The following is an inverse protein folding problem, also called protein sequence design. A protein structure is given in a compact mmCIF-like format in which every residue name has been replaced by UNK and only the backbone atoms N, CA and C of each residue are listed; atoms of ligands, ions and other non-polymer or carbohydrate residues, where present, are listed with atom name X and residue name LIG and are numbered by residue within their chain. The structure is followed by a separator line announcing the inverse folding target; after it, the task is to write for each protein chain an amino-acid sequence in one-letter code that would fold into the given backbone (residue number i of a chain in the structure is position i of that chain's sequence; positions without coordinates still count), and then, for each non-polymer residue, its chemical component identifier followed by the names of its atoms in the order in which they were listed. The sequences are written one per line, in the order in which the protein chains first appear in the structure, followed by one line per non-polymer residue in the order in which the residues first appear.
data_IF_866622101365
#
_entry.id   IF_866622101365
#
_cell.length_a   1.000
_cell.length_b   1.000
_cell.length_c   1.000
_cell.angle_alpha   90.00
_cell.angle_beta   90.00
_cell.angle_gamma   90.00
#
_symmetry.space_group_name_H-M   'P 1'
#
loop_
_entity.id
_entity.type
_entity.pdbx_description
1 polymer ?
#
# COMPACT_ATOMS: atom_id res chain seq x y z
N UNK A 1 21.25 -18.10 -5.68
CA UNK A 1 20.98 -17.35 -4.23
C UNK A 1 19.28 -16.84 -4.12
N UNK A 2 19.33 -15.81 -5.68
CA UNK A 2 17.49 -15.78 -5.59
C UNK A 2 16.73 -16.45 -5.71
N UNK A 3 16.54 -17.58 -6.97
CA UNK A 3 15.91 -18.60 -7.60
C UNK A 3 15.27 -19.53 -5.97
N UNK A 4 16.89 -19.91 -5.31
CA UNK A 4 16.46 -20.33 -3.54
C UNK A 4 15.52 -19.88 -2.93
N UNK A 5 15.71 -18.44 -2.65
CA UNK A 5 15.03 -17.84 -2.24
C UNK A 5 13.40 -17.61 -2.41
N UNK A 6 13.36 -17.57 -3.55
CA UNK A 6 11.82 -17.35 -4.25
C UNK A 6 11.06 -19.12 -3.86
N UNK A 7 12.01 -19.97 -4.07
CA UNK A 7 11.32 -21.29 -3.77
C UNK A 7 11.20 -21.50 -2.19
N UNK A 8 11.66 -20.68 -1.12
CA UNK A 8 11.29 -20.72 0.14
C UNK A 8 10.11 -20.31 0.45
N UNK A 9 10.24 -18.76 -0.48
CA UNK A 9 9.06 -17.76 -0.10
C UNK A 9 7.47 -18.45 -0.61
N UNK A 10 7.87 -18.98 -1.93
CA UNK A 10 6.41 -20.27 -2.64
C UNK A 10 6.32 -21.09 -1.43
N UNK A 11 7.02 -21.71 -1.03
CA UNK A 11 6.70 -23.37 -0.07
C UNK A 11 5.95 -22.17 0.86
N UNK A 12 6.54 -21.55 1.57
CA UNK A 12 5.86 -20.62 2.91
C UNK A 12 4.48 -20.40 2.78
N UNK A 13 4.15 -19.31 1.46
CA UNK A 13 3.17 -18.56 1.03
C UNK A 13 1.99 -20.35 0.52
N UNK A 14 2.69 -21.37 0.18
CA UNK A 14 1.97 -22.47 0.26
C UNK A 14 1.25 -22.90 1.41
N UNK A 15 2.20 -23.28 2.00
CA UNK A 15 1.79 -23.94 3.70
C UNK A 15 0.88 -22.71 4.51
N UNK A 16 0.92 -21.58 4.45
CA UNK A 16 -0.17 -20.16 5.36
C UNK A 16 -1.18 -20.84 4.29
N UNK A 17 -1.31 -20.94 3.21
CA UNK A 17 -2.75 -20.62 2.34
C UNK A 17 -3.21 -22.43 3.08
N UNK A 18 -2.46 -23.56 2.82
CA UNK A 18 -3.12 -24.91 3.10
C UNK A 18 -3.45 -24.73 4.99
N UNK A 19 -3.11 -24.07 5.69
CA UNK A 19 -3.28 -23.70 6.99
C UNK A 19 -4.44 -22.93 7.00
N UNK A 20 -4.67 -21.58 6.72
CA UNK A 20 -5.77 -20.93 6.01
C UNK A 20 -7.12 -21.67 6.27
N UNK A 21 -6.95 -22.39 4.41
CA UNK A 21 -7.98 -22.94 3.88
C UNK A 21 -8.06 -24.03 5.19
N UNK A 22 -7.75 -25.06 5.69
CA UNK A 22 -8.09 -26.12 7.11
C UNK A 22 -8.92 -24.98 7.95
N UNK A 23 -8.57 -23.75 8.49
CA UNK A 23 -8.93 -23.36 9.28
C UNK A 23 -10.64 -22.68 9.02
N UNK A 24 -10.53 -22.06 7.88
CA UNK A 24 -11.82 -21.80 6.94
C UNK A 24 -13.02 -22.35 7.29
N UNK A 25 -12.49 -23.96 6.54
CA UNK A 25 -13.48 -25.17 6.37
C UNK A 25 -14.21 -25.37 7.88
N UNK A 26 -13.26 -25.06 9.31
CA UNK A 26 -14.00 -25.52 10.74
C UNK A 26 -14.94 -23.93 10.74
N UNK A 27 -14.91 -22.96 10.10
CA UNK A 27 -15.68 -21.93 10.38
C UNK A 27 -17.18 -22.02 10.06
N UNK A 28 -18.31 -21.62 11.30
CA UNK A 28 -19.40 -21.55 10.56
C UNK A 28 -19.72 -20.90 9.42
N UNK A 29 -20.98 -21.35 9.13
CA UNK A 29 -21.76 -20.66 8.05
C UNK A 29 -22.16 -19.65 7.52
N UNK A 30 -22.18 -18.51 6.22
CA UNK A 30 -22.59 -17.13 6.31
C UNK A 30 -21.40 -16.35 6.93
N UNK A 31 -21.95 -14.94 7.06
CA UNK A 31 -21.15 -13.95 7.44
C UNK A 31 -21.79 -13.02 8.63
N UNK A 32 -20.80 -12.46 9.41
CA UNK A 32 -21.39 -11.59 10.57
C UNK A 32 -21.59 -10.39 9.41
N UNK A 33 -22.70 -9.04 9.94
CA UNK A 33 -23.24 -7.89 9.45
C UNK A 33 -23.49 -7.33 10.50
N UNK A 34 -23.10 -5.95 10.41
CA UNK A 34 -23.44 -5.17 11.98
C UNK A 34 -24.51 -4.37 11.65
N UNK A 35 -25.24 -4.17 12.28
CA UNK A 35 -26.77 -3.15 11.77
C UNK A 35 -27.11 -1.86 12.99
N UNK A 36 -27.26 -0.70 12.43
CA UNK A 36 -27.12 0.23 13.25
C UNK A 36 -29.20 0.07 13.78
N UNK A 37 -29.19 0.24 14.87
CA UNK A 37 -30.95 0.46 15.56
C UNK A 37 -30.46 1.44 16.53
N UNK A 38 -31.56 2.82 16.25
CA UNK A 38 -31.31 3.40 17.18
C UNK A 38 -30.44 4.30 17.48
N UNK A 39 -29.69 4.12 19.09
CA UNK A 39 -28.28 4.17 19.71
C UNK A 39 -27.50 2.99 20.11
N UNK A 40 -27.76 1.97 19.17
CA UNK A 40 -26.77 0.82 19.75
C UNK A 40 -26.79 -0.05 18.26
N UNK A 41 -25.58 -0.66 18.05
CA UNK A 41 -25.41 -1.98 17.22
C UNK A 41 -25.82 -3.26 17.38
N UNK A 42 -26.75 -4.19 16.32
CA UNK A 42 -26.61 -5.04 16.71
C UNK A 42 -26.08 -6.03 15.65
N UNK A 43 -25.44 -7.21 16.06
CA UNK A 43 -24.89 -8.59 15.30
C UNK A 43 -26.12 -9.13 14.23
N UNK A 44 -25.48 -9.45 13.30
CA UNK A 44 -26.76 -10.52 12.79
C UNK A 44 -25.79 -11.27 12.24
N UNK A 45 -25.75 -12.55 12.27
CA UNK A 45 -25.32 -14.20 11.68
C UNK A 45 -26.19 -13.76 10.25
N UNK A 46 -25.74 -13.72 8.87
CA UNK A 46 -26.23 -13.74 7.59
C UNK A 46 -26.06 -15.12 7.20
N UNK A 47 -26.57 -16.17 6.76
CA UNK A 47 -26.71 -17.56 6.08
C UNK A 47 -27.68 -17.59 5.27
N UNK A 48 -27.81 -18.47 4.79
CA UNK A 48 -28.33 -19.40 3.54
C UNK A 48 -29.24 -20.94 3.47
N UNK A 49 -30.37 -20.89 3.39
CA UNK A 49 -30.60 -22.52 4.26
C UNK A 49 -30.42 -22.97 3.11
N UNK A 50 -31.27 -24.34 3.12
CA UNK A 50 -30.76 -25.24 2.20
C UNK A 50 -31.47 -25.08 1.05
N UNK A 51 -33.04 -24.32 0.70
CA UNK A 51 -33.87 -23.68 0.05
C UNK A 51 -33.44 -22.78 -0.62
N UNK A 52 -32.36 -22.02 -0.52
CA UNK A 52 -31.64 -21.11 -0.78
C UNK A 52 -31.73 -19.62 -0.44
N UNK A 53 -32.93 -19.71 0.69
CA UNK A 53 -33.40 -18.57 1.26
C UNK A 53 -32.71 -17.79 2.56
N UNK A 54 -32.00 -16.67 2.44
CA UNK A 54 -31.19 -15.55 3.26
C UNK A 54 -32.15 -15.78 4.67
N UNK A 55 -31.85 -16.50 5.51
CA UNK A 55 -31.50 -16.09 7.06
C UNK A 55 -31.09 -15.01 7.43
N UNK A 56 -31.88 -14.26 8.20
CA UNK A 56 -30.62 -13.37 9.29
C UNK A 56 -31.05 -13.74 11.17
N UNK A 57 -30.30 -13.90 11.57
CA UNK A 57 -30.37 -14.48 13.45
C UNK A 57 -29.41 -12.99 13.99
N UNK A 58 -30.00 -12.26 14.95
CA UNK A 58 -29.67 -11.80 16.09
C UNK A 58 -28.51 -12.25 16.76
N UNK A 59 -27.15 -12.08 16.27
CA UNK A 59 -25.98 -12.80 17.31
C UNK A 59 -25.23 -12.15 18.66
N UNK A 60 -25.72 -10.81 18.92
CA UNK A 60 -24.80 -9.34 19.14
C UNK A 60 -24.61 -10.08 20.75
N UNK A 61 -25.12 -11.04 21.40
CA UNK A 61 -24.77 -11.73 22.86
C UNK A 61 -23.99 -12.81 22.13
N UNK A 62 -23.71 -13.32 21.67
CA UNK A 62 -23.04 -14.29 21.10
C UNK A 62 -21.82 -14.16 21.17
N UNK A 63 -20.71 -13.80 21.47
CA UNK A 63 -19.24 -13.09 21.12
C UNK A 63 -18.86 -14.48 20.63
N UNK A 64 -18.38 -15.69 21.34
CA UNK A 64 -17.69 -16.88 20.61
C UNK A 64 -18.29 -16.58 18.89
N UNK A 65 -20.08 -16.54 18.14
CA UNK A 65 -19.81 -16.91 17.18
C UNK A 65 -19.87 -15.68 16.39
N UNK A 66 -19.73 -14.51 16.59
CA UNK A 66 -19.23 -13.19 15.94
C UNK A 66 -17.79 -13.32 15.86
N UNK A 67 -16.83 -13.80 16.62
CA UNK A 67 -15.21 -13.95 16.48
C UNK A 67 -14.90 -15.06 15.75
N UNK A 68 -16.12 -15.90 15.44
CA UNK A 68 -15.58 -17.28 14.47
C UNK A 68 -15.98 -16.71 13.22
N UNK A 69 -17.14 -15.88 12.54
CA UNK A 69 -17.46 -15.00 11.90
C UNK A 69 -15.99 -14.05 11.11
N UNK A 70 -16.10 -13.31 11.74
CA UNK A 70 -15.15 -11.99 11.96
C UNK A 70 -13.71 -13.09 11.03
N UNK A 71 -13.18 -14.42 11.92
CA UNK A 71 -12.27 -15.11 11.22
C UNK A 71 -12.43 -15.17 10.18
N UNK A 72 -13.92 -15.94 9.95
CA UNK A 72 -13.54 -16.56 8.44
C UNK A 72 -13.75 -15.82 7.28
N UNK A 73 -13.69 -14.31 7.77
CA UNK A 73 -13.97 -13.19 6.73
C UNK A 73 -12.58 -12.91 6.26
N UNK A 74 -11.78 -12.87 7.61
CA UNK A 74 -10.23 -12.29 7.75
C UNK A 74 -9.16 -13.40 6.51
N UNK A 75 -9.89 -14.84 6.79
CA UNK A 75 -9.32 -16.04 6.19
C UNK A 75 -9.68 -16.04 5.01
N UNK A 76 -10.64 -15.68 4.27
CA UNK A 76 -10.83 -15.62 3.04
C UNK A 76 -10.19 -14.61 2.08
N UNK A 77 -10.29 -13.01 2.40
CA UNK A 77 -9.37 -12.11 2.50
C UNK A 77 -8.04 -12.51 2.33
N UNK A 78 -6.63 -12.92 3.50
CA UNK A 78 -5.89 -13.22 3.46
C UNK A 78 -5.55 -14.43 2.68
N UNK A 79 -6.28 -15.58 2.12
CA UNK A 79 -5.96 -16.55 1.52
C UNK A 79 -6.22 -15.70 -0.21
N UNK A 80 -7.03 -14.58 -0.75
CA UNK A 80 -7.34 -14.52 -1.90
C UNK A 80 -5.49 -13.42 -2.07
N UNK A 81 -5.14 -12.60 -1.08
CA UNK A 81 -3.88 -12.31 -1.23
C UNK A 81 -2.53 -13.14 -1.50
N UNK A 82 -2.57 -14.24 -0.26
CA UNK A 82 -1.53 -15.17 -0.66
C UNK A 82 -1.60 -15.74 -2.01
N UNK A 83 -2.78 -15.95 -2.47
CA UNK A 83 -2.98 -16.59 -4.03
C UNK A 83 -2.61 -15.64 -5.01
N UNK A 84 -2.41 -14.81 -4.47
CA UNK A 84 -2.26 -13.58 -5.51
C UNK A 84 -0.69 -13.60 -5.47
N UNK A 85 0.17 -13.51 -4.45
CA UNK A 85 1.25 -13.32 -4.18
C UNK A 85 1.86 -14.52 -4.64
N UNK A 86 1.26 -15.60 -4.37
CA UNK A 86 1.94 -17.35 -5.20
C UNK A 86 2.02 -16.79 -6.61
N UNK A 87 0.90 -16.43 -6.98
CA UNK A 87 0.87 -16.27 -8.67
C UNK A 87 2.27 -15.79 -9.12
N UNK A 88 2.10 -14.00 -8.75
CA UNK A 88 4.05 -13.38 -8.94
C UNK A 88 4.74 -14.28 -8.89
N UNK A 89 4.89 -14.98 -7.79
CA UNK A 89 6.56 -15.42 -7.35
C UNK A 89 6.53 -16.82 -8.55
N UNK A 90 5.47 -17.31 -8.62
CA UNK A 90 5.55 -18.14 -9.98
C UNK A 90 5.75 -17.97 -11.05
N UNK A 91 4.88 -17.06 -11.79
CA UNK A 91 5.81 -16.27 -12.80
C UNK A 91 6.67 -15.41 -13.23
N UNK A 92 7.47 -15.46 -11.94
CA UNK A 92 9.13 -14.52 -11.65
C UNK A 92 9.37 -15.99 -11.50
N UNK A 93 9.27 -17.03 -11.03
CA UNK A 93 10.09 -17.91 -11.26
C UNK A 93 10.21 -18.59 -12.87
N UNK A 94 8.88 -18.59 -13.25
CA UNK A 94 8.93 -19.14 -15.01
C UNK A 94 9.66 -18.35 -15.76
N UNK A 95 9.73 -16.84 -15.85
CA UNK A 95 10.15 -15.91 -16.14
C UNK A 95 11.24 -15.49 -16.06
N UNK A 96 11.97 -16.14 -15.17
CA UNK A 96 13.53 -15.51 -15.09
C UNK A 96 14.32 -16.48 -15.44
N UNK A 97 14.82 -15.82 -16.21
CA UNK A 97 16.22 -16.69 -16.62
C UNK A 97 17.84 -16.66 -15.82
N UNK A 98 18.07 -17.09 -15.19
CA UNK A 98 18.76 -17.69 -14.11
C UNK A 98 20.15 -17.79 -14.79
N UNK A 99 20.55 -17.96 -15.96
CA UNK A 99 21.62 -18.53 -17.01
C UNK A 99 21.04 -17.60 -17.87
N UNK A 100 21.62 -16.57 -18.38
CA UNK A 100 20.86 -16.01 -19.26
C UNK A 100 22.17 -16.32 -20.56
N UNK A 101 23.12 -16.06 -20.47
CA UNK A 101 23.99 -16.49 -21.46
C UNK A 101 24.11 -18.00 -21.90
N UNK A 102 23.98 -18.90 -20.92
CA UNK A 102 23.88 -20.47 -21.33
C UNK A 102 22.57 -20.67 -22.36
N UNK A 103 21.28 -20.05 -21.90
CA UNK A 103 20.23 -19.94 -22.58
C UNK A 103 20.03 -19.25 -23.95
N UNK A 104 20.70 -18.03 -24.19
CA UNK A 104 20.87 -16.86 -25.42
C UNK A 104 21.88 -18.17 -26.32
N UNK A 105 22.73 -18.38 -25.88
CA UNK A 105 23.87 -19.33 -26.82
C UNK A 105 22.73 -20.89 -26.67
N UNK A 106 21.76 -21.53 -26.49
CA UNK A 106 21.07 -21.95 -26.87
C UNK A 106 20.20 -21.72 -28.02
N UNK A 107 19.58 -20.57 -28.15
CA UNK A 107 18.68 -19.99 -28.91
C UNK A 107 19.70 -19.40 -30.55
N UNK A 108 20.82 -19.33 -30.16
CA UNK A 108 21.63 -19.41 -31.87
C UNK A 108 21.36 -19.98 -32.35
N UNK A 109 21.12 -19.69 -34.02
CA UNK A 109 21.04 -21.42 -35.17
C UNK A 109 22.12 -21.96 -34.82
N UNK A 110 21.75 -23.33 -34.95
CA UNK A 110 22.14 -24.79 -35.12
C UNK A 110 23.47 -24.39 -35.81
N UNK A 111 23.62 -23.55 -37.07
CA UNK A 111 24.69 -23.67 -37.87
C UNK A 111 25.78 -22.74 -37.72
N UNK A 112 25.36 -22.09 -36.95
CA UNK A 112 26.45 -21.06 -36.19
C UNK A 112 26.86 -21.50 -35.09
N UNK A 113 26.67 -22.33 -33.98
CA UNK A 113 26.65 -22.72 -33.04
C UNK A 113 27.73 -23.60 -32.65
N UNK A 114 28.37 -23.76 -33.83
CA UNK A 114 29.78 -24.74 -33.95
C UNK A 114 30.65 -23.62 -34.10
N UNK A 115 30.80 -22.21 -34.41
CA UNK A 115 31.79 -21.41 -34.29
C UNK A 115 32.51 -21.54 -32.66
N UNK A 116 33.74 -20.89 -32.84
CA UNK A 116 34.49 -20.75 -31.61
C UNK A 116 33.56 -20.09 -30.29
N UNK A 117 34.28 -19.98 -29.17
CA UNK A 117 33.27 -19.95 -28.13
C UNK A 117 33.63 -18.24 -27.99
N UNK A 118 35.06 -17.59 -28.54
CA UNK A 118 34.97 -16.80 -28.09
C UNK A 118 34.27 -15.59 -28.66
N UNK A 119 33.60 -16.53 -30.45
CA UNK A 119 32.63 -15.45 -31.67
C UNK A 119 31.73 -14.76 -30.91
N UNK A 120 31.07 -15.45 -29.82
CA UNK A 120 29.64 -15.37 -29.01
C UNK A 120 30.25 -14.07 -27.78
N UNK A 121 31.27 -14.11 -27.40
CA UNK A 121 31.42 -13.13 -26.28
C UNK A 121 32.54 -11.97 -26.70
N UNK A 122 32.99 -12.33 -28.17
CA UNK A 122 33.59 -11.11 -28.39
C UNK A 122 32.99 -10.01 -28.52
N UNK A 123 33.07 -8.92 -28.50
CA UNK A 123 32.83 -7.52 -29.12
C UNK A 123 33.51 -6.53 -29.91
N UNK A 124 34.68 -7.44 -30.00
CA UNK A 124 35.13 -6.76 -31.93
C UNK A 124 34.49 -7.25 -33.49
N UNK A 125 33.51 -6.82 -33.82
CA UNK A 125 32.85 -6.82 -35.13
C UNK A 125 33.12 -6.02 -35.96
N UNK A 126 34.37 -5.47 -35.86
CA UNK A 126 35.51 -4.43 -36.81
C UNK A 126 34.17 -3.06 -36.72
N UNK A 127 34.56 -2.24 -36.23
CA UNK A 127 34.46 -0.51 -36.54
C UNK A 127 33.56 -0.39 -35.11
N UNK A 128 34.10 0.38 -34.01
CA UNK A 128 33.91 0.58 -32.80
C UNK A 128 33.43 -0.16 -31.33
N UNK A 129 34.45 -0.20 -30.78
CA UNK A 129 34.82 -1.37 -30.02
C UNK A 129 33.76 -0.49 -28.42
N UNK A 130 33.04 -1.43 -28.01
CA UNK A 130 32.31 -1.83 -26.87
C UNK A 130 32.41 -3.07 -26.09
N UNK A 131 33.43 -3.03 -25.24
CA UNK A 131 33.91 -4.13 -24.17
C UNK A 131 32.79 -4.99 -23.75
N UNK A 132 32.54 -6.00 -24.13
CA UNK A 132 31.64 -6.96 -22.65
C UNK A 132 32.14 -6.94 -21.81
N UNK A 133 32.25 -6.65 -20.58
CA UNK A 133 32.84 -7.17 -19.86
C UNK A 133 32.37 -8.52 -18.89
N UNK A 134 33.69 -8.97 -18.88
CA UNK A 134 33.51 -10.45 -18.23
C UNK A 134 32.98 -10.62 -16.91
N UNK A 135 31.99 -11.62 -16.60
CA UNK A 135 31.62 -11.98 -16.04
C UNK A 135 32.01 -12.01 -14.37
N UNK A 136 33.47 -12.32 -14.82
CA UNK A 136 34.33 -12.23 -13.25
C UNK A 136 35.90 -11.10 -13.68
N UNK A 137 35.21 -9.87 -14.49
CA UNK A 137 36.70 -9.33 -13.80
C UNK A 137 35.76 -8.44 -12.71
N UNK A 138 36.42 -7.98 -11.79
CA UNK A 138 35.84 -6.96 -11.15
C UNK A 138 35.23 -5.74 -11.20
N UNK A 139 33.95 -5.28 -11.87
CA UNK A 139 32.92 -4.60 -12.01
C UNK A 139 33.96 -3.18 -11.03
N UNK A 140 34.77 -1.91 -12.24
CA UNK A 140 35.51 -1.36 -11.71
C UNK A 140 34.40 -0.16 -10.68
N UNK A 141 35.46 0.28 -9.91
CA UNK A 141 34.33 1.06 -8.97
C UNK A 141 33.57 2.52 -9.89
N UNK A 142 34.28 2.82 -10.93
CA UNK A 142 33.73 3.60 -11.33
C UNK A 142 32.38 2.92 -12.37
N UNK A 143 32.21 2.37 -12.82
CA UNK A 143 31.01 1.68 -13.43
C UNK A 143 30.06 0.78 -12.59
N UNK A 144 30.34 0.45 -11.40
CA UNK A 144 28.96 0.44 -10.12
C UNK A 144 29.32 1.96 -9.66
N UNK A 145 29.67 2.45 -9.73
CA UNK A 145 29.16 4.30 -9.53
C UNK A 145 28.55 4.24 -11.06
N UNK A 146 29.01 4.39 -12.27
CA UNK A 146 27.87 4.72 -13.07
C UNK A 146 26.68 3.82 -13.38
N UNK A 147 26.40 2.68 -12.73
CA UNK A 147 25.53 2.43 -12.62
C UNK A 147 24.17 2.05 -11.63
N UNK A 148 25.31 2.78 -10.28
CA UNK A 148 24.38 3.02 -9.18
C UNK A 148 24.07 5.21 -9.42
N UNK A 149 25.02 4.96 -10.20
CA UNK A 149 24.26 7.09 -10.33
C UNK A 149 23.06 6.72 -11.12
N UNK A 150 23.23 5.90 -12.07
CA UNK A 150 21.70 5.95 -13.25
C UNK A 150 20.43 5.59 -12.65
N UNK A 151 20.43 4.21 -11.66
CA UNK A 151 19.89 4.45 -10.58
C UNK A 151 18.98 5.20 -9.46
N UNK A 152 20.54 5.66 -9.04
CA UNK A 152 20.33 7.20 -7.90
C UNK A 152 20.26 8.14 -9.32
N UNK A 153 20.36 8.53 -10.25
CA UNK A 153 19.12 9.90 -11.08
C UNK A 153 18.33 9.38 -10.92
N UNK A 154 17.65 8.13 -11.30
CA UNK A 154 15.79 7.52 -11.33
C UNK A 154 15.79 8.15 -10.46
N UNK A 155 16.36 7.62 -8.87
CA UNK A 155 15.83 7.87 -7.59
C UNK A 155 15.90 9.61 -7.10
N UNK A 156 17.13 10.29 -7.73
CA UNK A 156 17.27 10.87 -7.34
C UNK A 156 16.13 12.20 -7.84
N UNK A 157 15.61 12.13 -9.75
CA UNK A 157 14.28 12.51 -10.32
C UNK A 157 13.38 12.49 -9.64
N UNK A 158 13.28 10.95 -8.86
CA UNK A 158 11.70 11.27 -8.23
C UNK A 158 11.64 11.59 -6.84
N UNK A 159 13.17 11.54 -6.20
CA UNK A 159 13.47 12.34 -4.77
C UNK A 159 12.68 13.91 -5.21
N UNK A 160 13.12 14.39 -6.50
CA UNK A 160 13.52 16.36 -6.44
C UNK A 160 12.04 15.96 -7.04
N UNK A 161 11.08 15.35 -7.82
CA UNK A 161 9.84 15.89 -7.86
C UNK A 161 8.75 15.86 -6.73
N UNK A 162 9.48 14.54 -5.69
CA UNK A 162 8.39 14.56 -4.44
C UNK A 162 8.89 15.62 -4.29
N UNK A 163 10.50 16.43 -3.63
CA UNK A 163 10.40 17.41 -2.84
C UNK A 163 9.92 19.10 -3.53
N UNK A 164 10.09 18.80 -5.47
CA UNK A 164 9.38 20.08 -5.49
C UNK A 164 7.79 20.54 -5.49
N UNK A 165 7.17 19.22 -5.37
CA UNK A 165 5.80 18.98 -5.26
C UNK A 165 5.52 19.54 -3.60
N UNK A 166 6.04 18.77 -2.57
CA UNK A 166 6.15 18.91 -1.44
C UNK A 166 6.51 20.96 -1.41
N UNK A 167 7.39 21.50 -1.90
CA UNK A 167 7.57 22.61 -2.00
C UNK A 167 6.87 23.66 -2.57
N UNK A 168 5.95 23.07 -2.92
CA UNK A 168 4.95 24.01 -4.26
C UNK A 168 3.91 24.88 -3.63
N UNK A 169 3.90 25.79 -4.03
CA UNK A 169 2.65 26.74 -3.51
C UNK A 169 1.43 26.47 -3.10
N UNK A 170 1.20 26.25 -2.24
CA UNK A 170 -0.63 25.56 -2.18
C UNK A 170 -1.16 26.72 -1.10
N UNK A 171 -2.80 26.64 -1.77
CA UNK A 171 -3.55 27.52 -0.89
C UNK A 171 -3.18 26.33 0.96
N UNK A 172 -3.15 26.88 1.85
CA UNK A 172 -3.05 26.62 3.07
C UNK A 172 -4.70 27.60 3.80
N UNK A 173 -5.04 26.34 4.71
CA UNK A 173 -6.14 27.36 5.49
C UNK A 173 -5.84 27.82 6.68
N UNK A 174 -6.62 29.09 6.63
CA UNK A 174 -6.16 30.28 7.69
C UNK A 174 -7.33 29.74 9.23
N UNK A 175 -8.22 28.82 8.83
CA UNK A 175 -8.91 28.79 9.80
C UNK A 175 -8.46 28.42 11.03
N UNK A 176 -8.38 29.14 12.32
CA UNK A 176 -8.44 28.95 13.76
C UNK A 176 -6.44 29.06 13.75
N UNK A 177 -5.99 29.58 13.52
CA UNK A 177 -4.63 29.81 12.69
C UNK A 177 -3.92 29.91 14.62
N UNK A 178 -4.50 30.22 15.89
CA UNK A 178 -4.33 30.48 17.11
C UNK A 178 -4.96 28.41 17.57
N UNK A 179 -5.49 28.02 16.75
CA UNK A 179 -5.29 26.49 17.47
C UNK A 179 -4.03 25.61 16.75
N UNK A 180 -3.31 25.64 16.43
CA UNK A 180 -1.41 25.75 15.51
C UNK A 180 -0.67 25.42 16.96
N UNK A 181 -0.92 24.67 17.61
CA UNK A 181 0.09 24.78 19.03
C UNK A 181 1.41 23.37 18.63
N UNK A 182 1.08 22.60 18.16
CA UNK A 182 2.24 21.73 18.09
C UNK A 182 3.15 21.18 16.63
N UNK A 183 4.65 21.77 17.26
CA UNK A 183 5.53 21.31 15.97
C UNK A 183 5.91 20.47 15.67
N UNK A 184 5.99 20.10 14.20
CA UNK A 184 6.54 18.77 13.24
C UNK A 184 8.34 19.16 13.48
N UNK A 185 8.58 18.13 13.32
CA UNK A 185 10.04 17.77 12.91
C UNK A 185 10.29 18.66 11.32
N UNK A 186 9.33 18.62 10.75
CA UNK A 186 9.73 19.15 9.59
C UNK A 186 9.25 20.79 9.64
N UNK A 187 9.39 20.96 10.88
CA UNK A 187 9.53 22.64 11.20
C UNK A 187 7.95 23.04 11.11
N UNK A 188 6.92 22.83 10.51
CA UNK A 188 5.28 23.79 10.74
C UNK A 188 5.09 22.98 12.16
N UNK A 189 3.98 23.90 12.45
CA UNK A 189 2.84 23.62 13.50
C UNK A 189 1.36 22.45 12.71
N UNK A 190 0.79 22.37 13.55
CA UNK A 190 -0.19 21.54 13.65
C UNK A 190 -1.03 21.70 14.50
N UNK A 191 -2.42 21.32 14.15
CA UNK A 191 -3.64 21.28 15.74
C UNK A 191 -3.61 20.37 16.59
N UNK A 192 -3.46 18.84 16.40
CA UNK A 192 -3.34 17.91 17.46
C UNK A 192 -1.39 17.24 17.25
N UNK A 193 -1.73 16.43 18.43
CA UNK A 193 -0.51 15.97 18.77
C UNK A 193 -0.40 14.58 17.90
N UNK A 194 -1.68 13.69 17.13
CA UNK A 194 -1.98 12.81 16.37
C UNK A 194 -1.91 13.15 14.71
N UNK A 195 -2.04 14.46 14.16
CA UNK A 195 -1.62 14.77 13.59
C UNK A 195 0.49 15.27 13.47
N UNK A 196 1.22 15.80 14.78
CA UNK A 196 2.76 15.21 14.88
C UNK A 196 2.95 14.27 14.51
N UNK A 197 2.70 13.14 14.91
CA UNK A 197 2.67 11.28 14.56
C UNK A 197 2.33 11.19 13.51
N UNK A 198 1.28 11.50 12.32
CA UNK A 198 0.85 11.18 11.07
C UNK A 198 2.09 11.76 10.65
N UNK A 199 2.59 13.26 10.50
CA UNK A 199 3.58 13.72 9.63
C UNK A 199 5.17 12.97 10.35
N UNK A 200 4.97 12.25 11.08
CA UNK A 200 6.09 11.69 11.47
C UNK A 200 5.83 10.45 10.80
N UNK A 201 5.18 9.65 10.51
CA UNK A 201 4.91 8.10 9.31
C UNK A 201 5.34 8.86 8.91
N UNK A 202 4.88 9.76 7.92
CA UNK A 202 4.83 10.00 6.15
C UNK A 202 6.37 10.47 6.18
N UNK A 203 6.86 11.28 7.30
CA UNK A 203 8.58 11.16 7.06
C UNK A 203 9.40 10.25 6.84
N UNK A 204 8.81 9.34 8.15
CA UNK A 204 9.53 8.18 7.95
C UNK A 204 9.60 7.38 6.48
N UNK A 205 8.25 7.01 5.62
CA UNK A 205 7.52 6.07 4.78
C UNK A 205 8.79 7.40 3.37
N UNK A 206 8.97 8.63 3.67
CA UNK A 206 9.48 9.16 2.80
C UNK A 206 8.38 10.06 1.86
N UNK A 207 7.20 9.80 2.33
CA UNK A 207 5.75 10.62 1.28
C UNK A 207 6.01 12.26 1.80
N UNK A 208 6.26 12.75 0.65
CA UNK A 208 5.94 14.45 0.81
C UNK A 208 4.06 15.10 1.08
N UNK A 209 4.11 15.97 2.00
CA UNK A 209 2.87 16.16 2.14
C UNK A 209 2.54 17.86 1.67
N UNK A 210 1.18 18.11 1.68
CA UNK A 210 0.64 19.39 2.12
C UNK A 210 -0.34 19.37 3.32
N UNK A 211 0.38 20.36 3.96
CA UNK A 211 -0.66 20.40 5.74
C UNK A 211 -2.15 21.54 5.38
N UNK A 212 -2.88 20.85 5.66
CA UNK A 212 -4.47 21.87 5.62
C UNK A 212 -4.46 22.66 4.29
N UNK A 213 -4.18 21.89 2.98
CA UNK A 213 -4.40 22.05 1.66
C UNK A 213 -5.67 22.34 1.57
N UNK A 214 -6.18 23.44 0.97
CA UNK A 214 -7.71 23.79 0.11
C UNK A 214 -7.94 23.24 -0.73
N UNK A 215 -9.16 22.21 -0.44
CA UNK A 215 -9.78 22.17 -2.23
C UNK A 215 -10.92 22.52 -2.24
N UNK A 216 -11.38 22.75 -3.45
CA UNK A 216 -12.71 23.34 -3.45
C UNK A 216 -13.30 22.41 -4.45
N UNK A 217 -14.45 21.93 -3.89
CA UNK A 217 -15.41 21.14 -4.18
C UNK A 217 -16.58 21.12 -4.55
N UNK A 218 -17.42 21.47 -6.11
CA UNK A 218 -19.17 22.09 -6.04
C UNK A 218 -19.12 23.17 -5.64
N UNK A 219 -18.05 24.32 -5.58
CA UNK A 219 -17.83 25.48 -4.62
C UNK A 219 -17.85 25.89 -3.43
N UNK A 220 -17.58 24.64 -3.03
CA UNK A 220 -17.40 24.55 -1.60
C UNK A 220 -15.96 24.61 -1.17
N UNK A 221 -15.80 25.07 0.28
CA UNK A 221 -14.43 24.73 0.65
C UNK A 221 -14.16 23.52 1.54
N UNK A 222 -13.16 22.58 1.36
CA UNK A 222 -12.82 21.31 2.21
C UNK A 222 -11.62 21.64 2.78
N UNK A 223 -11.22 21.25 3.99
CA UNK A 223 -9.63 21.03 4.31
C UNK A 223 -9.48 19.70 4.52
N UNK A 224 -8.65 18.90 3.78
CA UNK A 224 -7.94 18.00 4.27
C UNK A 224 -6.93 17.86 4.98
N UNK A 225 -6.66 16.85 6.15
CA UNK A 225 -5.48 17.27 7.33
C UNK A 225 -4.31 17.23 6.70
N UNK A 226 -4.29 16.53 5.81
CA UNK A 226 -2.98 16.24 4.98
C UNK A 226 -3.48 15.60 3.21
N UNK A 227 -2.69 16.13 2.56
CA UNK A 227 -2.30 16.02 0.63
C UNK A 227 -1.05 15.22 0.72
N UNK A 228 -1.18 14.02 0.44
CA UNK A 228 0.03 13.41 0.26
C UNK A 228 0.28 12.99 -1.16
N UNK A 229 1.21 12.54 -1.69
CA UNK A 229 1.39 11.69 -3.23
C UNK A 229 2.04 10.22 -2.84
N UNK A 230 1.32 9.48 -3.59
CA UNK A 230 1.73 8.19 -3.69
C UNK A 230 3.10 8.01 -3.85
N UNK A 231 3.78 6.54 -4.48
CA UNK A 231 4.81 6.37 -5.11
C UNK A 231 4.73 6.51 -6.47
N UNK A 232 3.71 6.80 -7.09
CA UNK A 232 3.29 6.63 -8.45
C UNK A 232 2.57 8.21 -8.82
N UNK A 233 3.37 9.12 -7.78
CA UNK A 233 3.02 10.71 -7.96
C UNK A 233 1.41 11.05 -8.19
N UNK A 234 0.44 9.51 -7.58
CA UNK A 234 -0.96 9.93 -7.50
C UNK A 234 -1.43 10.95 -5.96
N UNK A 235 -1.97 11.89 -5.79
CA UNK A 235 -2.52 12.81 -4.98
C UNK A 235 -3.65 11.60 -4.29
N UNK A 236 -3.54 11.92 -2.85
CA UNK A 236 -4.08 10.79 -1.85
C UNK A 236 -4.55 11.98 -0.82
N UNK A 237 -5.97 11.98 -0.41
CA UNK A 237 -6.64 12.75 1.13
C UNK A 237 -6.09 11.73 2.44
N UNK A 238 -5.84 12.60 3.05
CA UNK A 238 -5.56 12.02 4.56
C UNK A 238 -6.48 12.95 5.66
N UNK A 239 -7.37 12.01 5.88
CA UNK A 239 -8.34 12.53 7.25
C UNK A 239 -8.17 11.96 9.01
N UNK A 240 -7.88 12.39 9.94
CA UNK A 240 -7.77 12.08 10.59
C UNK A 240 -8.95 12.86 12.01
N UNK A 241 -9.74 11.81 12.40
CA UNK A 241 -10.98 11.66 13.07
C UNK A 241 -10.58 10.97 14.89
N UNK A 242 -10.35 12.81 15.49
CA UNK A 242 -9.68 12.25 17.04
C UNK A 242 -10.99 12.51 17.61
N UNK A 243 -12.21 13.39 17.75
CA UNK A 243 -13.54 13.91 18.36
C UNK A 243 -14.85 12.79 18.31
N UNK A 244 -14.83 11.77 18.56
CA UNK A 244 -16.09 11.01 17.34
C UNK A 244 -17.48 10.82 18.86
N UNK A 245 -17.09 11.96 19.54
CA UNK A 245 -18.65 12.20 20.74
C UNK A 245 -18.80 13.37 20.75
N UNK A 246 -19.02 14.36 19.68
CA UNK A 246 -19.70 15.84 19.68
C UNK A 246 -20.27 15.62 18.64
N UNK A 247 -21.31 15.82 18.75
CA UNK A 247 -22.96 15.57 17.59
C UNK A 247 -22.98 16.15 16.70
N UNK A 248 -22.23 17.63 16.39
CA UNK A 248 -21.83 18.78 15.68
C UNK A 248 -20.97 18.40 15.01
N UNK A 249 -20.05 17.70 15.26
CA UNK A 249 -18.17 17.66 15.08
C UNK A 249 -18.63 16.37 14.07
N UNK A 250 -20.03 15.23 14.18
CA UNK A 250 -20.53 14.38 13.76
C UNK A 250 -21.26 14.64 12.46
N UNK A 251 -22.07 15.90 12.32
CA UNK A 251 -22.94 16.44 11.39
C UNK A 251 -21.77 17.13 10.46
N UNK A 252 -20.58 17.58 10.45
CA UNK A 252 -20.00 18.08 9.44
C UNK A 252 -18.92 17.22 9.11
N UNK A 253 -18.54 16.06 9.70
CA UNK A 253 -17.74 15.03 9.34
C UNK A 253 -18.40 14.03 8.20
N UNK A 254 -19.77 14.14 8.52
CA UNK A 254 -20.77 13.49 7.61
C UNK A 254 -20.84 14.33 6.05
N UNK A 255 -21.09 15.80 6.08
CA UNK A 255 -21.36 16.68 5.27
C UNK A 255 -19.90 17.03 4.38
N UNK A 256 -18.97 16.51 5.09
CA UNK A 256 -17.48 16.53 4.42
C UNK A 256 -17.24 15.36 3.49
N UNK A 257 -17.52 14.18 4.20
CA UNK A 257 -17.74 12.56 3.70
C UNK A 257 -18.37 12.74 2.56
N UNK A 258 -19.40 12.68 2.01
CA UNK A 258 -20.85 13.21 1.45
C UNK A 258 -19.49 13.50 -0.14
N UNK A 259 -19.49 15.32 0.65
CA UNK A 259 -18.90 15.99 -0.61
C UNK A 259 -17.67 15.08 -1.11
N UNK A 260 -16.93 14.27 -0.40
CA UNK A 260 -15.49 13.96 -0.96
C UNK A 260 -16.01 12.46 -2.00
N UNK A 261 -17.26 11.83 -1.54
CA UNK A 261 -17.63 10.99 -2.46
C UNK A 261 -18.31 11.57 -3.70
N UNK A 262 -19.19 12.42 -3.46
CA UNK A 262 -19.18 12.81 -4.96
C UNK A 262 -18.86 13.32 -5.40
N UNK A 263 -17.40 14.01 -5.02
CA UNK A 263 -16.14 14.77 -5.69
C UNK A 263 -15.62 13.09 -6.36
N UNK A 264 -15.72 12.30 -6.27
CA UNK A 264 -15.12 11.18 -6.42
C UNK A 264 -13.25 10.33 -5.37
N UNK A 265 -13.71 11.17 -4.32
CA UNK A 265 -12.40 11.22 -3.25
C UNK A 265 -13.00 10.31 -2.16
N UNK A 266 -12.36 8.79 -2.83
CA UNK A 266 -13.09 7.42 -2.06
C UNK A 266 -12.18 6.82 -1.18
N UNK A 267 -12.42 6.43 -0.08
CA UNK A 267 -11.39 4.94 0.48
C UNK A 267 -10.51 4.35 -0.89
N UNK A 268 -11.21 3.37 -1.57
CA UNK A 268 -10.59 2.53 -2.14
C UNK A 268 -9.50 3.10 -3.62
N UNK A 269 -9.62 4.63 -3.60
CA UNK A 269 -8.96 5.39 -4.60
C UNK A 269 -7.84 6.11 -4.10
N UNK A 270 -8.48 7.42 -3.62
CA UNK A 270 -7.40 8.18 -2.97
C UNK A 270 -7.90 8.73 -1.77
N UNK A 271 -8.36 8.37 -0.76
CA UNK A 271 -8.63 8.62 0.33
C UNK A 271 -8.20 7.88 1.77
N UNK A 272 -8.02 7.82 2.50
CA UNK A 272 -7.47 7.42 3.68
C UNK A 272 -8.06 8.09 4.98
N UNK A 273 -8.68 7.54 6.13
CA UNK A 273 -9.64 7.82 7.14
C UNK A 273 -8.79 7.13 8.28
N UNK A 274 -8.09 7.92 9.58
CA UNK A 274 -8.05 7.51 10.64
C UNK A 274 -8.43 7.94 11.63
N UNK A 275 -8.44 7.30 13.15
CA UNK A 275 -9.14 7.12 14.14
C UNK A 275 -8.51 7.46 15.23
N UNK A 276 -8.98 7.72 16.00
CA UNK A 276 -8.48 7.32 17.42
C UNK A 276 -9.49 6.81 18.09
N UNK A 277 -9.42 5.66 18.90
CA UNK A 277 -9.87 4.98 19.96
C UNK A 277 -11.16 5.54 20.87
N UNK A 278 -11.85 5.11 21.27
CA UNK A 278 -13.34 5.28 22.61
C UNK A 278 -12.00 5.62 23.38
N UNK A 279 -11.38 5.46 23.99
CA UNK A 279 -10.33 6.20 25.09
C UNK A 279 -9.17 7.16 24.52
N UNK A 280 -9.39 7.75 23.16
CA UNK A 280 -8.70 8.70 23.26
C UNK A 280 -7.11 8.61 21.92
N UNK A 281 -6.99 6.59 22.06
CA UNK A 281 -5.27 6.71 22.08
C UNK A 281 -5.54 6.27 20.45
N UNK A 282 -4.24 6.46 19.95
CA UNK A 282 -3.72 5.89 18.63
C UNK A 282 -2.99 5.17 18.33
N UNK A 283 -3.48 3.71 17.74
CA UNK A 283 -2.96 2.89 17.22
C UNK A 283 -1.89 3.10 15.90
N UNK A 284 -0.58 3.38 16.38
CA UNK A 284 0.16 3.75 15.61
C UNK A 284 0.74 2.75 14.35
N UNK A 285 0.50 1.44 14.83
CA UNK A 285 0.80 0.29 14.02
C UNK A 285 -0.30 0.30 13.09
N UNK A 286 -1.53 0.24 13.59
CA UNK A 286 -2.80 0.33 12.41
C UNK A 286 -2.29 1.31 11.47
N UNK A 287 -2.14 2.56 11.95
CA UNK A 287 -2.13 3.92 11.12
C UNK A 287 -0.96 3.50 9.98
N UNK A 288 -0.21 3.17 10.52
CA UNK A 288 1.52 2.94 9.53
C UNK A 288 1.16 1.57 8.49
N UNK A 289 0.20 0.69 8.79
CA UNK A 289 0.16 -0.11 7.73
C UNK A 289 -0.69 0.38 7.10
N UNK A 290 -2.11 0.72 7.24
CA UNK A 290 -2.58 1.27 6.11
C UNK A 290 -2.53 2.54 5.87
N UNK A 291 -1.38 3.29 6.25
CA UNK A 291 -0.66 4.23 5.52
C UNK A 291 0.21 3.75 3.97
N UNK A 292 0.92 2.73 4.70
CA UNK A 292 1.87 1.76 3.90
C UNK A 292 1.13 1.31 2.74
N UNK A 293 0.26 0.27 3.00
CA UNK A 293 -1.05 -0.11 2.23
C UNK A 293 -1.03 0.81 1.23
N UNK A 294 -1.68 1.92 1.10
CA UNK A 294 -2.47 2.61 0.12
C UNK A 294 -1.36 3.81 -0.65
N UNK A 295 0.08 3.94 0.39
CA UNK A 295 0.98 5.15 -0.20
C UNK A 295 1.95 4.37 -0.69
N UNK A 296 2.20 3.14 -0.76
CA UNK A 296 3.53 2.04 -1.43
C UNK A 296 3.35 1.10 -2.36
N UNK A 297 1.59 0.41 -2.28
CA UNK A 297 1.27 -0.35 -3.13
C UNK A 297 -0.04 -0.16 -4.04
#
# INVERSE_FOLDING_TARGET
MLISFVDKEISRTKARIKANRREFKKMPDGHVRRVARRNKYEFLHVSTDDNGKRIRKGITKDKTTIKRLARKEFLEKEIKVLEANLKALRNFKGNYIANCEKTAMSLVNKNIRSLPEDFFKTTDIGSGVMKRKDENENITTGELIRLWNSDERYLLENIDIQKRWENSPYEKSTYMENELKHMTAKGFKVRSKSEVLLTGILDNINRPLHYEEVIRINGRVFVPDFTVLDVHGKVIFIEHFGRTFDPEYMKRRREKLEAYEQAGIVPWDNFIATYDDEDGNIDINAITAELKAKLLY
#
